data_IF_203531594650
#
_entry.id   IF_203531594650
#
_cell.length_a   1.000
_cell.length_b   1.000
_cell.length_c   1.000
_cell.angle_alpha   90.00
_cell.angle_beta   90.00
_cell.angle_gamma   90.00
#
_symmetry.space_group_name_H-M   'P 1'
#
loop_
_entity.id
_entity.type
_entity.pdbx_description
1 polymer ?
#
# COMPACT_ATOMS: atom_id res chain seq x y z
N UNK A 1 -13.47 1.81 2.16
CA UNK A 1 -13.62 0.91 1.35
C UNK A 1 -14.67 1.49 0.32
N UNK A 2 -14.49 2.06 -1.22
CA UNK A 2 -15.62 2.32 -2.40
C UNK A 2 -17.64 1.78 -2.22
N UNK A 3 -17.24 1.31 -0.64
CA UNK A 3 -19.02 0.47 -0.80
C UNK A 3 -19.54 -0.69 -2.05
N UNK A 4 -18.77 -0.80 -2.81
CA UNK A 4 -18.92 -1.73 -4.42
C UNK A 4 -19.11 -3.21 -4.36
N UNK A 5 -18.43 -3.66 -2.65
CA UNK A 5 -18.11 -4.97 -2.57
C UNK A 5 -17.87 -5.28 -1.39
N UNK A 6 -17.88 -6.35 -0.56
CA UNK A 6 -16.97 -6.44 0.51
C UNK A 6 -15.97 -7.67 0.75
N UNK A 7 -14.73 -7.47 1.43
CA UNK A 7 -13.87 -8.20 1.79
C UNK A 7 -14.17 -9.40 2.29
N UNK A 8 -13.65 -10.71 2.09
CA UNK A 8 -13.92 -11.28 2.84
C UNK A 8 -12.54 -12.49 2.65
N UNK A 9 -12.43 -12.52 4.09
CA UNK A 9 -10.65 -13.34 4.53
C UNK A 9 -10.67 -14.68 4.11
N UNK A 10 -9.45 -14.81 3.06
CA UNK A 10 -9.28 -16.12 2.58
C UNK A 10 -9.42 -17.41 3.48
N UNK A 11 -8.55 -17.31 4.92
CA UNK A 11 -9.02 -18.15 5.44
C UNK A 11 -10.17 -18.41 6.55
N UNK A 12 -11.30 -18.00 5.99
CA UNK A 12 -12.87 -17.86 6.20
C UNK A 12 -13.28 -18.78 4.82
N UNK A 13 -12.54 -19.47 4.25
CA UNK A 13 -13.08 -19.70 2.71
C UNK A 13 -13.83 -20.92 3.04
N UNK A 14 -13.38 -22.07 4.23
CA UNK A 14 -13.62 -23.08 4.57
C UNK A 14 -14.97 -23.19 5.12
N UNK A 15 -15.93 -21.90 5.58
CA UNK A 15 -16.97 -21.91 6.10
C UNK A 15 -17.73 -21.48 5.23
N UNK A 16 -18.54 -22.21 4.25
CA UNK A 16 -19.73 -21.77 3.92
C UNK A 16 -20.61 -21.22 3.67
N UNK A 17 -21.44 -21.71 5.40
CA UNK A 17 -22.23 -21.04 5.49
C UNK A 17 -22.43 -19.12 5.56
N UNK A 18 -21.00 -18.71 6.03
CA UNK A 18 -20.37 -17.24 6.00
C UNK A 18 -19.83 -17.10 4.72
N UNK A 19 -19.71 -17.83 3.80
CA UNK A 19 -19.94 -17.31 2.42
C UNK A 19 -20.81 -17.16 1.89
N UNK A 20 -21.79 -18.22 2.05
CA UNK A 20 -23.00 -17.85 1.49
C UNK A 20 -23.68 -17.01 2.31
N UNK A 21 -23.88 -16.23 3.48
CA UNK A 21 -24.18 -15.43 3.90
C UNK A 21 -23.73 -13.72 2.81
N UNK A 22 -22.60 -13.96 2.96
CA UNK A 22 -21.79 -12.55 2.50
C UNK A 22 -22.17 -12.51 1.22
N UNK A 23 -21.97 -13.73 0.16
CA UNK A 23 -22.58 -13.48 -1.12
C UNK A 23 -24.06 -12.98 -1.19
N UNK A 24 -24.96 -13.61 -0.62
CA UNK A 24 -26.24 -12.86 -0.53
C UNK A 24 -26.44 -11.50 0.39
N UNK A 25 -25.62 -11.08 0.86
CA UNK A 25 -25.96 -9.82 0.94
C UNK A 25 -25.32 -8.58 0.49
N UNK A 26 -24.44 -9.49 -0.51
CA UNK A 26 -23.67 -8.48 -1.52
C UNK A 26 -24.93 -8.63 -2.62
N UNK A 27 -25.33 -9.39 -2.90
CA UNK A 27 -26.52 -9.36 -4.08
C UNK A 27 -27.66 -8.52 -3.40
N UNK A 28 -28.13 -8.38 -2.60
CA UNK A 28 -29.35 -8.68 -1.97
C UNK A 28 -29.64 -7.18 -1.78
N UNK A 29 -28.34 -6.25 -1.31
CA UNK A 29 -27.96 -5.47 -0.99
C UNK A 29 -27.81 -4.11 -2.12
N UNK A 30 -28.54 -3.35 -2.67
CA UNK A 30 -28.67 -2.80 -3.80
C UNK A 30 -27.44 -1.57 -3.54
N UNK A 31 -27.03 -0.98 -2.75
CA UNK A 31 -26.20 -0.42 -2.15
C UNK A 31 -24.53 -0.68 -2.92
N UNK A 32 -24.51 -1.85 -2.93
CA UNK A 32 -23.28 -2.72 -3.63
C UNK A 32 -23.76 -2.45 -5.45
N UNK A 33 -24.69 -2.17 -5.79
CA UNK A 33 -25.09 -2.26 -7.42
C UNK A 33 -24.98 -1.04 -7.72
N UNK A 34 -25.59 0.42 -7.09
CA UNK A 34 -25.73 1.47 -7.00
C UNK A 34 -23.93 2.09 -6.81
N UNK A 35 -22.79 1.29 -6.25
CA UNK A 35 -21.68 1.66 -6.15
C UNK A 35 -20.70 1.81 -7.02
N UNK A 36 -21.17 0.35 -7.40
CA UNK A 36 -20.54 -0.49 -8.45
C UNK A 36 -20.59 0.25 -10.04
N UNK A 37 -21.99 0.51 -10.07
CA UNK A 37 -22.59 1.47 -11.36
C UNK A 37 -21.62 2.99 -11.45
N UNK A 38 -21.67 3.04 -9.76
CA UNK A 38 -21.13 4.92 -10.36
C UNK A 38 -20.02 4.96 -10.35
N UNK A 39 -18.83 3.83 -9.57
CA UNK A 39 -17.39 3.26 -9.84
C UNK A 39 -17.21 3.26 -11.72
N UNK A 40 -18.19 2.47 -12.67
CA UNK A 40 -18.15 2.04 -13.61
C UNK A 40 -18.15 3.27 -14.20
N UNK A 41 -19.13 4.20 -14.08
CA UNK A 41 -19.20 5.68 -15.24
C UNK A 41 -18.15 6.15 -14.55
N UNK A 42 -17.56 6.71 -13.52
CA UNK A 42 -16.33 6.66 -13.41
C UNK A 42 -15.26 6.58 -14.00
N UNK A 43 -14.40 5.28 -14.08
CA UNK A 43 -13.57 4.86 -14.85
C UNK A 43 -14.04 4.49 -16.23
N UNK A 44 -15.53 4.81 -17.04
CA UNK A 44 -15.46 4.99 -18.10
C UNK A 44 -15.21 6.47 -18.92
N UNK A 45 -15.34 7.34 -17.71
CA UNK A 45 -15.28 8.80 -18.14
C UNK A 45 -13.82 9.65 -17.75
N UNK A 46 -12.91 8.80 -16.88
CA UNK A 46 -11.48 8.97 -16.96
C UNK A 46 -11.26 9.51 -18.68
N UNK A 47 -10.57 10.54 -17.89
CA UNK A 47 -10.34 12.21 -19.20
C UNK A 47 -8.73 11.06 -20.22
N UNK A 48 -8.14 10.25 -19.37
CA UNK A 48 -7.19 9.93 -19.99
C UNK A 48 -7.11 7.54 -19.64
N UNK A 49 -7.20 7.42 -20.78
CA UNK A 49 -7.16 5.59 -20.86
C UNK A 49 -5.94 4.88 -20.41
N UNK A 50 -6.16 3.80 -19.55
CA UNK A 50 -4.99 3.36 -19.13
C UNK A 50 -3.20 3.31 -19.65
N UNK A 51 -3.77 3.10 -21.33
CA UNK A 51 -2.38 3.02 -22.32
C UNK A 51 -1.99 4.36 -22.52
N UNK A 52 -2.54 5.23 -22.57
CA UNK A 52 -2.51 6.73 -22.76
C UNK A 52 -1.84 7.32 -21.29
N UNK A 53 -2.15 7.17 -20.36
CA UNK A 53 -1.58 7.14 -18.75
C UNK A 53 -0.02 6.60 -19.30
N UNK A 54 -0.12 5.17 -19.27
CA UNK A 54 1.42 4.29 -19.58
C UNK A 54 2.06 5.34 -20.66
N UNK A 55 1.82 5.54 -22.01
CA UNK A 55 2.56 6.07 -22.60
C UNK A 55 3.62 7.49 -21.93
N UNK A 56 2.04 8.11 -21.78
CA UNK A 56 3.11 9.78 -20.97
C UNK A 56 3.88 9.79 -19.76
N UNK A 57 4.02 8.65 -19.05
CA UNK A 57 5.11 8.45 -18.45
C UNK A 57 6.27 7.70 -18.88
N UNK A 58 5.98 7.10 -19.89
CA UNK A 58 7.39 6.10 -20.45
C UNK A 58 7.97 7.60 -21.14
N UNK A 59 7.45 8.12 -21.96
CA UNK A 59 7.80 9.74 -22.63
C UNK A 59 8.70 10.64 -21.88
N UNK A 60 7.58 10.90 -20.80
CA UNK A 60 8.15 12.03 -19.04
C UNK A 60 9.60 11.07 -18.63
N UNK A 61 9.38 9.81 -18.64
CA UNK A 61 10.78 9.45 -18.01
C UNK A 61 11.74 9.05 -19.26
N UNK A 62 11.45 9.08 -20.04
CA UNK A 62 12.18 9.07 -21.29
C UNK A 62 13.49 10.51 -21.44
N UNK A 63 11.84 11.50 -21.66
CA UNK A 63 12.98 12.46 -21.34
C UNK A 63 13.34 13.44 -20.28
N UNK A 64 13.18 13.51 -18.95
CA UNK A 64 13.68 13.83 -17.87
C UNK A 64 14.63 13.08 -17.28
N UNK A 65 14.37 11.44 -17.85
CA UNK A 65 14.92 10.12 -16.94
C UNK A 65 14.26 9.74 -15.19
N UNK A 66 14.67 8.86 -14.38
CA UNK A 66 13.65 8.52 -13.79
C UNK A 66 13.62 9.53 -12.26
N UNK A 67 12.65 10.17 -12.23
CA UNK A 67 12.29 11.02 -11.27
C UNK A 67 12.90 10.62 -9.61
N UNK A 68 13.87 11.62 -8.93
CA UNK A 68 14.29 11.05 -7.42
C UNK A 68 13.39 10.59 -6.21
N UNK A 69 12.38 11.31 -6.77
CA UNK A 69 11.15 11.53 -5.79
C UNK A 69 10.10 9.92 -5.99
N UNK A 70 10.67 9.78 -7.07
CA UNK A 70 9.53 8.44 -7.46
C UNK A 70 11.16 7.24 -7.36
N UNK A 71 12.09 6.88 -7.19
CA UNK A 71 12.81 5.98 -6.48
C UNK A 71 12.84 6.06 -5.03
N UNK A 72 12.91 4.97 -4.90
CA UNK A 72 13.18 4.79 -3.06
C UNK A 72 14.72 5.29 -3.09
N UNK A 73 14.72 6.30 -1.69
CA UNK A 73 15.91 6.82 -1.65
C UNK A 73 16.96 5.71 -1.13
N UNK A 74 16.32 4.81 -0.40
CA UNK A 74 17.22 3.46 0.12
C UNK A 74 17.95 3.24 -1.56
N UNK A 75 18.21 3.60 -2.28
CA UNK A 75 18.66 3.07 -3.33
C UNK A 75 20.34 3.76 -3.91
N UNK A 76 20.07 5.15 -2.86
CA UNK A 76 21.22 6.44 -2.41
C UNK A 76 21.79 5.87 -0.98
N UNK A 77 21.18 5.20 -0.48
CA UNK A 77 21.79 5.39 0.55
C UNK A 77 23.14 4.36 0.77
N UNK A 78 24.10 4.73 1.62
CA UNK A 78 25.36 4.20 1.91
C UNK A 78 24.38 2.78 3.24
N UNK A 79 25.73 2.02 3.00
CA UNK A 79 25.59 0.64 3.80
C UNK A 79 25.04 1.22 5.52
N UNK A 80 25.74 1.92 6.14
CA UNK A 80 25.50 2.92 7.43
C UNK A 80 24.38 3.37 7.65
N UNK A 81 23.71 4.29 6.38
CA UNK A 81 22.40 4.79 6.54
C UNK A 81 21.27 3.97 6.23
N UNK A 82 21.32 2.83 5.47
CA UNK A 82 20.30 1.97 5.33
C UNK A 82 20.47 0.42 6.14
N UNK A 83 21.00 0.75 7.12
CA UNK A 83 21.16 -0.09 8.08
C UNK A 83 21.04 0.66 9.66
N UNK A 84 20.91 1.96 9.62
CA UNK A 84 20.61 3.10 10.42
C UNK A 84 21.85 2.46 12.01
N UNK A 85 23.09 2.24 11.45
CA UNK A 85 24.25 1.88 12.53
C UNK A 85 24.34 3.01 13.40
N UNK A 86 24.43 3.95 13.10
CA UNK A 86 24.69 5.17 14.50
C UNK A 86 23.20 4.86 15.01
N UNK A 87 22.42 4.66 15.03
CA UNK A 87 21.34 4.87 15.88
C UNK A 87 21.04 3.71 16.69
N UNK A 88 21.58 2.22 16.46
CA UNK A 88 21.93 0.77 17.08
C UNK A 88 23.34 1.38 18.39
N UNK A 89 24.23 2.47 17.23
CA UNK A 89 25.27 2.36 18.23
C UNK A 89 25.27 2.99 19.46
N UNK A 90 24.56 4.40 19.17
CA UNK A 90 23.73 5.52 20.16
C UNK A 90 23.10 4.48 21.19
N UNK A 91 22.15 3.31 20.84
CA UNK A 91 21.09 2.60 21.41
C UNK A 91 22.15 1.91 22.91
N UNK A 92 23.67 0.97 21.65
CA UNK A 92 24.13 0.17 22.66
C UNK A 92 24.89 1.15 23.98
N UNK A 93 25.39 2.01 23.52
CA UNK A 93 26.12 3.10 23.98
C UNK A 93 25.41 3.62 25.76
N UNK A 94 24.36 4.20 25.17
CA UNK A 94 23.44 4.57 26.11
C UNK A 94 23.25 3.39 27.36
N UNK A 95 22.42 2.04 26.72
CA UNK A 95 22.27 0.86 27.56
C UNK A 95 23.62 0.48 28.38
N UNK A 96 24.56 0.31 27.77
CA UNK A 96 25.89 0.42 28.90
C UNK A 96 26.47 1.38 30.00
N UNK A 97 26.01 2.95 29.49
CA UNK A 97 25.72 4.02 30.56
C UNK A 97 24.82 3.34 31.52
N UNK A 98 23.94 3.34 31.32
CA UNK A 98 22.25 3.09 32.05
C UNK A 98 22.93 2.21 33.21
N UNK A 99 23.82 0.39 32.80
CA UNK A 99 24.02 -0.71 33.21
C UNK A 99 25.05 -0.43 33.79
N UNK A 100 26.09 0.62 33.99
CA UNK A 100 27.33 1.16 34.66
C UNK A 100 26.56 1.32 35.67
N UNK A 101 25.16 2.77 35.37
CA UNK A 101 24.72 3.20 36.70
C UNK A 101 24.33 2.39 37.25
N UNK A 102 23.80 1.27 37.10
CA UNK A 102 22.67 0.74 37.74
C UNK A 102 23.25 -0.04 38.39
N UNK A 103 24.45 -0.75 38.14
CA UNK A 103 25.80 -1.63 38.80
C UNK A 103 26.50 -0.84 40.21
N UNK A 104 26.62 1.05 40.11
CA UNK A 104 26.92 1.29 41.24
C UNK A 104 25.68 1.53 41.73
#
# INVERSE_FOLDING_TARGET
FNGFGRVFDKHELHNDEKLAETIREVIDNQKYRENAKRISAMLAKKPFTSKELMIKHVEFAAEFGPSSALRPQSLDMNFIEYNNIAIIVFGLLASAIFINFSLK
#
